data_IF_102121163207
#
_entry.id   IF_102121163207
#
_cell.length_a   1.000
_cell.length_b   1.000
_cell.length_c   1.000
_cell.angle_alpha   90.00
_cell.angle_beta   90.00
_cell.angle_gamma   90.00
#
_symmetry.space_group_name_H-M   'P 1'
#
loop_
_entity.id
_entity.type
_entity.pdbx_description
1 polymer ?
#
# COMPACT_ATOMS: atom_id res chain seq x y z
N UNK A 1 -81.74 -37.04 55.89
CA UNK A 1 -80.26 -37.01 56.84
C UNK A 1 -79.78 -36.99 55.70
N UNK A 2 -79.19 -35.15 54.71
CA UNK A 2 -78.13 -35.09 54.02
C UNK A 2 -76.91 -34.81 53.98
N UNK A 3 -75.88 -35.21 53.42
CA UNK A 3 -74.72 -35.13 53.40
C UNK A 3 -74.40 -34.25 52.01
N UNK A 4 -73.69 -33.61 51.92
CA UNK A 4 -73.26 -33.23 50.36
C UNK A 4 -72.06 -33.45 50.48
N UNK A 5 -71.60 -34.38 49.50
CA UNK A 5 -70.07 -34.40 48.62
C UNK A 5 -69.51 -33.77 48.30
N UNK A 6 -68.40 -32.99 48.71
CA UNK A 6 -67.53 -31.98 48.12
C UNK A 6 -66.75 -32.07 46.95
N UNK A 7 -67.10 -31.95 45.88
CA UNK A 7 -66.21 -32.00 44.69
C UNK A 7 -65.04 -31.12 45.17
N UNK A 8 -63.88 -31.60 45.56
CA UNK A 8 -62.67 -31.61 45.65
C UNK A 8 -62.24 -31.02 44.07
N UNK A 9 -61.71 -29.68 43.57
CA UNK A 9 -61.04 -29.47 42.31
C UNK A 9 -59.56 -29.09 42.16
N UNK A 10 -58.84 -30.44 41.97
CA UNK A 10 -57.54 -30.24 41.42
C UNK A 10 -56.38 -29.76 42.06
N UNK A 11 -54.62 -30.17 41.82
CA UNK A 11 -54.49 -29.89 41.09
C UNK A 11 -54.21 -30.48 39.82
N UNK A 12 -54.29 -29.99 38.50
CA UNK A 12 -53.34 -30.63 37.51
C UNK A 12 -52.37 -30.33 37.19
N UNK A 13 -51.61 -31.15 37.50
CA UNK A 13 -49.89 -30.88 37.62
C UNK A 13 -49.80 -30.37 35.85
N UNK A 14 -48.67 -29.23 36.36
CA UNK A 14 -48.36 -28.93 35.29
C UNK A 14 -47.23 -29.36 34.24
N UNK A 15 -47.54 -30.02 32.77
CA UNK A 15 -46.87 -31.41 32.74
C UNK A 15 -45.35 -30.84 32.83
N UNK A 16 -44.31 -32.10 33.28
CA UNK A 16 -43.10 -31.92 33.43
C UNK A 16 -42.52 -31.46 32.23
N UNK A 17 -42.79 -31.31 30.97
CA UNK A 17 -42.16 -31.04 30.41
C UNK A 17 -42.11 -29.57 29.60
N UNK A 18 -43.37 -28.87 30.62
CA UNK A 18 -43.03 -27.11 30.34
C UNK A 18 -41.76 -27.10 30.93
N UNK A 19 -41.44 -27.86 32.53
CA UNK A 19 -40.42 -27.48 33.32
C UNK A 19 -39.00 -27.71 32.41
N UNK A 20 -39.23 -28.97 32.03
CA UNK A 20 -37.69 -29.36 31.21
C UNK A 20 -37.71 -28.59 29.69
N UNK A 21 -38.88 -28.26 29.21
CA UNK A 21 -38.64 -27.52 27.85
C UNK A 21 -38.12 -25.99 28.59
N UNK A 22 -38.50 -25.53 29.63
CA UNK A 22 -37.67 -23.79 29.96
C UNK A 22 -36.87 -24.18 30.62
N UNK A 23 -36.19 -25.23 30.88
CA UNK A 23 -34.57 -25.39 30.98
C UNK A 23 -33.89 -25.56 30.14
N UNK A 24 -34.61 -26.01 28.79
CA UNK A 24 -33.61 -26.26 27.88
C UNK A 24 -33.55 -24.80 26.74
N UNK A 25 -34.64 -24.11 27.12
CA UNK A 25 -35.06 -22.93 26.49
C UNK A 25 -33.76 -21.75 26.31
N UNK A 26 -33.34 -21.95 27.76
CA UNK A 26 -31.96 -21.22 27.93
C UNK A 26 -31.10 -21.11 27.29
N UNK A 27 -30.50 -22.41 27.10
CA UNK A 27 -29.41 -22.72 26.38
C UNK A 27 -29.62 -23.20 24.71
N UNK A 28 -31.14 -23.55 24.63
CA UNK A 28 -31.01 -23.24 22.99
C UNK A 28 -30.80 -21.73 22.49
N UNK A 29 -31.86 -20.46 23.06
CA UNK A 29 -31.31 -19.22 23.30
C UNK A 29 -30.11 -18.98 23.14
N UNK A 30 -28.88 -19.09 23.84
CA UNK A 30 -28.07 -18.74 24.14
C UNK A 30 -27.36 -19.32 23.10
N UNK A 31 -27.43 -19.99 22.68
CA UNK A 31 -27.02 -21.10 21.44
C UNK A 31 -27.03 -20.43 20.10
N UNK A 32 -28.27 -19.80 19.70
CA UNK A 32 -28.79 -19.27 18.42
C UNK A 32 -28.28 -17.84 18.51
N UNK A 33 -28.07 -16.70 19.87
CA UNK A 33 -27.73 -15.80 20.10
C UNK A 33 -26.12 -15.83 19.70
N UNK A 34 -25.50 -16.98 20.25
CA UNK A 34 -23.93 -17.03 20.05
C UNK A 34 -23.96 -17.46 18.45
N UNK A 35 -24.71 -17.72 18.06
CA UNK A 35 -24.67 -18.41 16.49
C UNK A 35 -24.93 -17.36 15.58
N UNK A 36 -26.09 -16.76 15.65
CA UNK A 36 -26.30 -15.73 14.87
C UNK A 36 -25.27 -14.41 15.45
N UNK A 37 -24.66 -14.37 16.23
CA UNK A 37 -23.35 -13.06 16.72
C UNK A 37 -22.37 -13.79 15.90
N UNK A 38 -21.80 -15.06 15.75
CA UNK A 38 -20.72 -15.44 15.28
C UNK A 38 -21.40 -15.38 13.78
N UNK A 39 -22.33 -15.63 13.12
CA UNK A 39 -22.99 -15.46 12.18
C UNK A 39 -22.70 -14.22 11.85
N UNK A 40 -23.30 -13.07 12.02
CA UNK A 40 -22.94 -11.79 11.62
C UNK A 40 -21.63 -11.34 11.77
N UNK A 41 -20.89 -11.85 12.76
CA UNK A 41 -18.97 -11.05 12.53
C UNK A 41 -19.11 -11.75 11.26
N UNK A 42 -19.06 -13.24 10.71
CA UNK A 42 -18.47 -14.16 9.99
C UNK A 42 -19.14 -13.23 8.49
N UNK A 43 -20.11 -12.87 8.56
CA UNK A 43 -20.64 -12.49 7.73
C UNK A 43 -20.80 -11.01 7.88
N UNK A 44 -20.16 -10.10 7.82
CA UNK A 44 -19.44 -8.79 7.97
C UNK A 44 -17.88 -8.86 7.60
N UNK A 45 -17.57 -10.05 8.67
CA UNK A 45 -16.01 -9.76 7.50
C UNK A 45 -16.17 -10.65 5.95
N UNK A 46 -17.11 -11.17 5.54
CA UNK A 46 -16.85 -11.94 4.26
C UNK A 46 -17.04 -10.70 3.22
N UNK A 47 -18.68 -10.23 3.82
CA UNK A 47 -18.64 -8.89 2.79
C UNK A 47 -17.59 -7.93 2.64
N UNK A 48 -16.45 -7.52 3.96
CA UNK A 48 -15.62 -6.59 4.12
C UNK A 48 -14.58 -7.18 3.26
N UNK A 49 -13.94 -8.54 3.28
CA UNK A 49 -12.86 -9.19 2.58
C UNK A 49 -13.09 -9.18 0.93
N UNK A 50 -14.81 -9.08 0.18
CA UNK A 50 -14.87 -9.38 -1.28
C UNK A 50 -14.83 -7.85 -1.78
N UNK A 51 -15.09 -6.88 -1.05
CA UNK A 51 -14.81 -5.60 -1.59
C UNK A 51 -13.46 -4.79 -1.62
N UNK A 52 -12.86 -5.66 -0.58
CA UNK A 52 -11.01 -5.24 -0.10
C UNK A 52 -10.08 -5.63 -1.15
N UNK A 53 -10.43 -6.87 -1.53
CA UNK A 53 -9.84 -7.83 -2.92
C UNK A 53 -9.43 -7.47 -3.98
N UNK A 54 -11.12 -6.67 -3.91
CA UNK A 54 -11.21 -5.69 -5.37
C UNK A 54 -11.09 -4.70 -5.60
N UNK A 55 -10.83 -3.77 -4.33
CA UNK A 55 -10.12 -1.96 -4.21
C UNK A 55 -8.55 -2.25 -4.52
N UNK A 56 -7.89 -2.98 -3.71
CA UNK A 56 -6.52 -3.42 -3.51
C UNK A 56 -5.71 -3.91 -5.00
N UNK A 57 -6.53 -5.15 -5.69
CA UNK A 57 -6.48 -5.25 -6.80
C UNK A 57 -6.81 -4.62 -7.93
N UNK A 58 -8.14 -3.84 -7.90
CA UNK A 58 -7.95 -2.87 -9.05
C UNK A 58 -7.40 -1.00 -8.52
N UNK A 59 -6.70 -1.12 -7.31
CA UNK A 59 -5.62 0.10 -7.37
C UNK A 59 -3.83 0.00 -7.14
N UNK A 60 -3.71 -1.26 -7.18
CA UNK A 60 -2.05 -1.75 -6.91
C UNK A 60 -1.53 -1.81 -8.29
N UNK A 61 -2.36 -2.30 -8.91
CA UNK A 61 -1.74 -2.53 -10.46
C UNK A 61 -1.45 -1.41 -11.21
N UNK A 62 -2.89 -0.35 -11.22
CA UNK A 62 -2.71 1.05 -11.91
C UNK A 62 -1.38 1.80 -11.33
N UNK A 63 -1.52 1.54 -9.80
CA UNK A 63 -0.16 2.26 -9.32
C UNK A 63 1.20 1.95 -9.30
N UNK A 64 1.06 0.63 -9.55
CA UNK A 64 2.20 -0.36 -9.46
C UNK A 64 2.82 -0.06 -10.82
N UNK A 65 2.34 -0.14 -12.29
CA UNK A 65 2.22 0.25 -14.05
C UNK A 65 2.61 2.16 -13.74
N UNK A 66 2.12 2.93 -12.95
CA UNK A 66 2.86 4.19 -12.85
C UNK A 66 3.81 4.02 -12.08
N UNK A 67 4.58 4.10 -11.09
CA UNK A 67 5.57 3.56 -10.52
C UNK A 67 6.77 3.01 -11.34
N UNK A 68 6.30 2.16 -12.22
CA UNK A 68 6.82 1.49 -13.16
C UNK A 68 7.69 2.72 -14.60
N UNK A 69 6.54 3.31 -15.10
CA UNK A 69 6.22 4.12 -15.97
C UNK A 69 7.34 5.33 -15.65
N UNK A 70 7.27 5.56 -14.58
CA UNK A 70 8.26 6.85 -13.59
C UNK A 70 9.61 6.45 -13.47
N UNK A 71 10.03 5.47 -13.17
CA UNK A 71 11.11 4.92 -13.46
C UNK A 71 11.46 4.65 -14.62
N UNK A 72 11.01 4.02 -15.39
CA UNK A 72 11.31 4.02 -16.92
C UNK A 72 11.79 5.74 -17.43
N UNK A 73 10.98 6.46 -17.23
CA UNK A 73 11.42 7.92 -17.95
C UNK A 73 12.52 8.27 -17.43
N UNK A 74 12.61 8.35 -15.78
CA UNK A 74 13.77 8.72 -15.30
C UNK A 74 15.02 7.87 -15.75
N UNK A 75 15.05 6.94 -16.47
CA UNK A 75 16.00 6.17 -16.64
C UNK A 75 16.24 6.98 -18.68
N UNK A 76 15.36 6.92 -18.75
CA UNK A 76 15.30 7.52 -20.10
C UNK A 76 15.69 9.24 -20.00
N UNK A 77 15.46 9.77 -19.02
CA UNK A 77 15.99 11.38 -19.13
C UNK A 77 17.18 11.54 -18.89
N UNK A 78 17.91 10.41 -17.53
CA UNK A 78 19.05 10.72 -17.51
C UNK A 78 19.87 10.12 -19.25
N UNK A 79 19.56 8.75 -19.76
CA UNK A 79 19.93 8.72 -20.81
C UNK A 79 19.80 9.37 -21.85
N UNK A 80 18.89 10.74 -22.02
CA UNK A 80 18.69 12.01 -22.85
C UNK A 80 20.04 12.51 -22.49
N UNK A 81 19.97 12.97 -21.16
CA UNK A 81 21.12 14.04 -21.20
C UNK A 81 22.58 13.45 -21.54
N UNK A 82 22.76 12.02 -21.42
CA UNK A 82 23.92 10.96 -21.71
C UNK A 82 24.31 11.06 -22.83
N UNK A 83 23.61 10.56 -23.92
CA UNK A 83 23.73 9.96 -25.15
C UNK A 83 22.71 11.47 -26.56
N UNK A 84 22.44 12.47 -25.37
CA UNK A 84 21.34 14.00 -26.21
C UNK A 84 20.55 13.22 -27.21
N UNK A 85 20.64 13.52 -28.48
CA UNK A 85 19.65 13.24 -29.55
C UNK A 85 19.83 11.68 -29.80
N UNK A 86 20.62 10.73 -29.74
CA UNK A 86 20.59 9.28 -29.86
C UNK A 86 19.46 8.96 -28.68
N UNK A 87 19.30 9.18 -27.40
CA UNK A 87 18.55 9.06 -26.54
C UNK A 87 17.06 10.17 -26.34
N UNK A 88 17.28 10.82 -27.59
CA UNK A 88 15.56 11.54 -27.27
C UNK A 88 14.81 10.99 -28.36
N UNK A 89 14.78 9.64 -28.89
CA UNK A 89 13.53 8.78 -28.98
C UNK A 89 13.36 7.74 -28.00
N UNK A 90 13.96 7.38 -27.28
CA UNK A 90 13.63 6.46 -26.06
C UNK A 90 12.67 7.89 -25.10
N UNK A 91 13.41 8.62 -24.81
CA UNK A 91 12.69 9.54 -23.75
C UNK A 91 11.28 9.76 -24.06
N UNK A 92 11.23 10.41 -25.30
CA UNK A 92 9.60 10.60 -25.77
C UNK A 92 8.92 9.46 -25.83
N UNK A 93 9.79 8.23 -26.62
CA UNK A 93 8.05 6.83 -25.87
C UNK A 93 8.02 6.39 -24.30
N UNK A 94 8.99 6.77 -23.38
CA UNK A 94 8.77 6.97 -21.78
C UNK A 94 7.85 7.57 -21.31
N UNK A 95 7.95 8.86 -22.16
CA UNK A 95 7.06 10.47 -21.57
C UNK A 95 5.51 9.85 -22.28
N UNK A 96 5.35 9.26 -23.42
CA UNK A 96 4.18 8.81 -23.58
C UNK A 96 3.19 7.55 -22.66
N UNK A 97 4.52 6.77 -22.47
CA UNK A 97 4.25 5.75 -21.56
C UNK A 97 3.76 6.20 -20.25
N UNK A 98 4.54 7.06 -19.43
CA UNK A 98 4.34 7.75 -18.14
C UNK A 98 2.83 8.12 -18.09
N UNK A 99 2.44 9.43 -19.33
CA UNK A 99 1.08 10.10 -19.35
C UNK A 99 -0.18 8.98 -19.67
N UNK A 100 -0.14 7.61 -19.83
CA UNK A 100 -0.82 6.85 -19.90
C UNK A 100 -1.07 5.96 -18.98
N UNK A 101 -0.35 5.69 -18.01
CA UNK A 101 0.06 5.24 -16.85
C UNK A 101 -0.59 6.31 -16.02
N UNK A 102 -0.44 7.51 -15.98
CA UNK A 102 -1.14 8.94 -15.23
C UNK A 102 -2.35 8.80 -15.43
N UNK A 103 -2.69 8.62 -16.97
CA UNK A 103 -4.23 9.13 -16.74
C UNK A 103 -4.92 7.60 -16.39
N UNK A 104 -4.20 6.29 -16.79
CA UNK A 104 -4.79 5.62 -15.96
C UNK A 104 -5.10 5.45 -14.21
N UNK A 105 -4.16 5.56 -13.99
CA UNK A 105 -4.01 6.31 -12.08
C UNK A 105 -5.33 6.97 -11.72
N UNK A 106 -5.49 7.81 -12.60
CA UNK A 106 -6.13 9.16 -12.14
C UNK A 106 -7.72 8.48 -12.58
N UNK A 107 -8.15 8.28 -13.66
CA UNK A 107 -9.03 7.18 -13.77
C UNK A 107 -9.66 6.57 -12.50
N UNK A 108 -8.88 5.74 -12.07
CA UNK A 108 -9.04 4.82 -10.87
C UNK A 108 -9.14 5.65 -9.89
N UNK A 109 -8.52 6.58 -9.53
CA UNK A 109 -8.25 7.43 -8.58
C UNK A 109 -9.98 8.46 -8.38
N UNK A 110 -10.73 8.12 -9.53
CA UNK A 110 -11.71 9.04 -9.40
C UNK A 110 -12.82 8.21 -9.32
N UNK A 111 -12.61 6.87 -8.93
CA UNK A 111 -13.85 5.99 -8.88
C UNK A 111 -14.52 5.75 -7.82
N UNK A 112 -15.66 6.09 -8.02
CA UNK A 112 -16.83 6.00 -6.88
C UNK A 112 -16.30 4.93 -5.42
N UNK A 113 -15.88 3.79 -5.26
CA UNK A 113 -15.16 2.92 -4.63
C UNK A 113 -13.80 3.69 -4.04
N UNK A 114 -13.24 4.63 -4.42
CA UNK A 114 -12.10 5.01 -4.23
C UNK A 114 -12.37 6.28 -2.95
N UNK A 115 -13.19 7.06 -3.94
CA UNK A 115 -13.92 8.54 -3.77
C UNK A 115 -14.44 8.33 -2.28
N UNK A 116 -15.32 7.44 -2.23
CA UNK A 116 -15.88 7.14 -1.30
C UNK A 116 -15.23 6.43 0.00
N UNK A 117 -14.39 6.17 -0.36
CA UNK A 117 -13.46 5.70 0.75
C UNK A 117 -12.99 6.44 2.65
N UNK A 118 -13.21 5.81 3.62
CA UNK A 118 -12.60 6.58 4.86
C UNK A 118 -11.13 6.40 4.78
N UNK A 119 -11.09 7.66 5.61
CA UNK A 119 -9.51 7.50 6.25
C UNK A 119 -8.57 8.36 5.45
N UNK A 120 -7.15 8.04 5.56
CA UNK A 120 -5.78 8.48 4.94
C UNK A 120 -5.92 8.29 3.39
N UNK A 121 -6.96 7.18 2.46
CA UNK A 121 -6.63 7.46 0.94
C UNK A 121 -6.97 8.57 -0.02
N UNK A 122 -7.99 9.03 0.57
CA UNK A 122 -8.33 10.16 -0.53
C UNK A 122 -7.34 11.32 -0.67
N UNK A 123 -6.78 11.28 1.22
CA UNK A 123 -5.74 12.74 0.51
C UNK A 123 -4.51 12.30 0.03
N UNK A 124 -3.96 10.78 0.13
CA UNK A 124 -2.55 10.53 -0.38
C UNK A 124 -2.83 10.36 -2.29
N UNK A 125 -4.58 10.30 -2.76
CA UNK A 125 -4.87 10.42 -4.02
C UNK A 125 -4.81 11.73 -4.45
N UNK A 126 -4.97 12.63 -3.50
CA UNK A 126 -4.90 14.49 -4.42
C UNK A 126 -3.25 14.48 -3.99
N UNK A 127 -2.51 14.34 -3.31
CA UNK A 127 -1.35 14.51 -3.08
C UNK A 127 -0.46 13.56 -4.35
N UNK A 128 -0.79 12.58 -4.46
CA UNK A 128 -0.19 12.13 -5.94
C UNK A 128 -0.16 13.18 -7.20
N UNK A 129 -1.62 13.10 -7.33
CA UNK A 129 -2.49 13.70 -8.52
C UNK A 129 -1.83 14.62 -8.85
N UNK A 130 -1.54 15.73 -7.67
CA UNK A 130 -0.77 17.27 -7.27
C UNK A 130 0.83 17.08 -7.55
N UNK A 131 1.30 16.03 -7.23
CA UNK A 131 2.85 15.80 -7.68
C UNK A 131 2.92 15.62 -9.12
N UNK A 132 1.96 14.97 -9.76
CA UNK A 132 2.11 15.15 -11.64
C UNK A 132 2.33 15.92 -12.26
N UNK A 133 1.53 17.42 -11.76
CA UNK A 133 2.06 18.47 -12.37
C UNK A 133 2.91 19.46 -12.91
N UNK A 134 3.97 18.96 -11.94
CA UNK A 134 5.28 19.28 -11.87
C UNK A 134 6.25 18.15 -12.81
N UNK A 135 5.74 17.02 -13.44
CA UNK A 135 6.56 16.70 -14.25
C UNK A 135 6.63 17.50 -15.85
N UNK A 136 5.69 18.21 -15.71
CA UNK A 136 5.60 19.13 -17.25
C UNK A 136 7.20 19.63 -17.27
N UNK A 137 6.84 20.73 -16.22
CA UNK A 137 7.88 21.22 -15.37
C UNK A 137 9.52 20.62 -15.82
N UNK A 138 9.11 19.74 -15.29
CA UNK A 138 10.63 18.59 -15.08
C UNK A 138 11.07 18.32 -16.66
N UNK A 139 10.13 18.15 -17.02
CA UNK A 139 10.11 17.71 -18.90
C UNK A 139 10.79 19.10 -19.57
N UNK A 140 10.27 20.05 -19.44
CA UNK A 140 10.61 21.02 -20.05
C UNK A 140 11.90 21.41 -19.91
N UNK A 141 12.64 21.46 -18.59
CA UNK A 141 14.19 21.80 -18.20
C UNK A 141 15.02 20.91 -19.14
N UNK A 142 14.34 19.09 -18.74
CA UNK A 142 15.10 18.06 -19.38
C UNK A 142 15.20 18.51 -21.25
N UNK A 143 14.16 18.76 -21.54
CA UNK A 143 14.61 19.24 -23.31
C UNK A 143 15.13 20.88 -23.64
N UNK A 144 15.32 21.48 -22.66
CA UNK A 144 16.37 22.42 -22.64
C UNK A 144 17.39 22.08 -22.35
N UNK A 145 17.97 21.41 -21.65
CA UNK A 145 19.07 20.74 -21.34
C UNK A 145 19.66 21.70 -19.82
N UNK A 146 18.65 22.44 -19.13
CA UNK A 146 19.15 23.54 -18.13
C UNK A 146 19.28 22.28 -17.08
N UNK A 147 19.26 21.38 -16.71
CA UNK A 147 18.98 20.28 -15.68
C UNK A 147 20.25 19.51 -15.36
N UNK A 148 20.77 19.42 -14.47
CA UNK A 148 21.81 18.59 -14.15
C UNK A 148 21.15 16.86 -14.11
N UNK A 149 21.46 15.51 -13.60
CA UNK A 149 21.41 14.70 -13.80
C UNK A 149 20.68 14.28 -12.59
N UNK A 150 21.36 14.49 -11.71
CA UNK A 150 20.98 14.82 -10.04
C UNK A 150 19.82 15.38 -9.78
N UNK A 151 19.06 16.42 -10.36
CA UNK A 151 17.65 17.63 -10.31
C UNK A 151 16.65 16.60 -11.08
N UNK A 152 17.24 16.10 -12.11
CA UNK A 152 16.00 14.53 -13.09
C UNK A 152 16.21 13.54 -11.99
N UNK A 153 16.80 12.83 -11.20
CA UNK A 153 16.79 11.68 -10.81
C UNK A 153 16.02 12.15 -9.08
N UNK A 154 16.49 13.33 -8.53
CA UNK A 154 15.77 14.20 -7.42
C UNK A 154 13.91 14.33 -7.65
N UNK A 155 13.61 14.84 -9.12
CA UNK A 155 12.46 15.34 -9.20
C UNK A 155 12.02 13.64 -9.61
N UNK A 156 11.92 13.30 -10.50
CA UNK A 156 11.34 12.08 -10.69
C UNK A 156 10.78 10.95 -9.36
N UNK A 157 11.90 11.15 -8.60
CA UNK A 157 12.04 9.88 -7.43
C UNK A 157 10.77 10.39 -6.54
N UNK A 158 10.80 11.72 -6.54
CA UNK A 158 9.60 12.32 -5.06
C UNK A 158 8.51 11.95 -5.67
N UNK A 159 8.10 11.68 -7.20
CA UNK A 159 7.00 11.18 -7.90
C UNK A 159 7.04 10.08 -7.20
N UNK A 160 7.93 9.07 -7.13
CA UNK A 160 8.14 7.66 -7.29
C UNK A 160 7.56 7.05 -5.82
N UNK A 161 8.76 8.38 -4.99
CA UNK A 161 7.79 7.93 -3.48
C UNK A 161 6.49 7.99 -2.85
N UNK A 162 6.17 9.18 -3.53
CA UNK A 162 4.63 9.41 -3.02
C UNK A 162 3.78 8.35 -3.77
N UNK A 163 4.17 7.86 -4.81
CA UNK A 163 3.79 6.62 -5.35
C UNK A 163 3.68 5.25 -5.09
N UNK A 164 4.93 4.82 -4.38
CA UNK A 164 5.21 4.14 -3.22
C UNK A 164 4.73 3.89 -2.25
N UNK A 165 4.57 5.52 -1.38
CA UNK A 165 3.52 5.58 0.00
C UNK A 165 2.10 5.03 -0.53
N UNK A 166 1.96 5.58 -1.58
CA UNK A 166 0.25 5.50 -1.61
C UNK A 166 -0.16 3.22 -1.99
N UNK A 167 0.38 3.22 -2.63
CA UNK A 167 0.48 1.18 -2.70
C UNK A 167 0.90 0.88 -1.14
N UNK A 168 2.34 1.24 -0.51
CA UNK A 168 2.57 0.80 1.05
C UNK A 168 0.92 1.13 1.84
N UNK A 169 0.60 2.23 1.64
CA UNK A 169 -0.96 2.46 2.29
C UNK A 169 -2.08 1.50 2.08
N UNK A 170 -2.11 1.25 0.33
CA UNK A 170 -3.48 -0.04 -0.27
C UNK A 170 -2.61 -1.28 0.77
N UNK A 171 -1.77 -1.51 0.60
CA UNK A 171 -1.17 -2.62 1.76
C UNK A 171 -1.84 -2.58 2.41
N UNK A 172 -1.20 -1.89 3.58
CA UNK A 172 -1.47 -1.48 4.99
C UNK A 172 -2.92 -1.80 5.31
N UNK A 173 -3.90 -1.80 4.53
CA UNK A 173 -5.36 -2.18 4.95
C UNK A 173 -6.00 -3.86 4.45
N UNK A 174 -5.43 -4.47 4.35
CA UNK A 174 -5.43 -5.78 4.99
C UNK A 174 -4.73 -6.54 6.41
N UNK A 175 -5.15 -7.91 6.40
CA UNK A 175 -4.99 -8.26 7.55
C UNK A 175 -3.59 -8.99 8.09
N UNK A 176 -2.71 -8.91 9.11
CA UNK A 176 -1.63 -8.67 9.74
C UNK A 176 -1.22 -9.61 9.15
N UNK A 177 -1.30 -11.02 8.76
CA UNK A 177 -0.53 -11.69 8.05
C UNK A 177 0.43 -11.36 6.30
N UNK A 178 -1.12 -10.87 5.74
CA UNK A 178 -1.26 -10.57 4.29
C UNK A 178 -0.05 -9.01 4.55
N UNK A 179 -0.34 -7.71 5.21
CA UNK A 179 0.77 -6.65 5.70
C UNK A 179 2.25 -7.46 6.33
N UNK A 180 2.63 -8.51 6.01
CA UNK A 180 3.97 -8.83 6.62
C UNK A 180 4.49 -9.35 5.67
N UNK A 181 4.05 -9.75 4.68
CA UNK A 181 4.21 -10.13 3.31
C UNK A 181 5.01 -9.16 2.30
N UNK A 182 3.65 -7.64 2.56
CA UNK A 182 3.20 -7.05 1.49
C UNK A 182 4.42 -6.01 1.89
N UNK A 183 4.94 -5.92 3.16
CA UNK A 183 5.59 -5.11 3.59
C UNK A 183 7.18 -5.68 3.26
N UNK A 184 7.32 -6.84 3.00
CA UNK A 184 8.92 -7.19 2.80
C UNK A 184 8.93 -7.00 1.64
N UNK A 185 8.13 -7.27 0.69
CA UNK A 185 8.04 -6.95 -0.90
C UNK A 185 8.38 -5.56 -0.88
N UNK A 186 7.63 -4.83 -0.56
CA UNK A 186 7.59 -2.78 -0.33
C UNK A 186 9.11 -2.81 -0.07
N UNK A 187 9.98 -3.25 1.10
CA UNK A 187 11.14 -2.86 1.68
C UNK A 187 11.97 -3.43 0.54
N UNK A 188 11.77 -4.18 -0.07
CA UNK A 188 12.91 -4.89 -1.53
C UNK A 188 12.81 -4.10 -2.40
N UNK A 189 11.45 -2.98 -2.96
CA UNK A 189 11.03 -2.66 -3.76
C UNK A 189 12.03 -1.44 -3.01
N UNK A 190 11.80 -0.40 -2.09
CA UNK A 190 12.34 0.99 -1.87
C UNK A 190 13.79 0.48 -1.83
N UNK A 191 14.83 -0.69 -1.59
CA UNK A 191 16.19 -1.05 -1.48
C UNK A 191 16.23 -0.69 -2.99
N UNK A 192 15.73 -1.83 -3.63
CA UNK A 192 16.04 -1.63 -5.67
C UNK A 192 15.95 -0.21 -5.81
N UNK A 193 14.87 0.73 -5.63
CA UNK A 193 14.64 2.28 -5.94
C UNK A 193 16.04 2.92 -5.65
N UNK A 194 16.69 2.71 -4.76
CA UNK A 194 17.83 3.49 -4.38
C UNK A 194 18.45 3.41 -4.80
N UNK A 195 18.96 1.78 -4.75
CA UNK A 195 20.43 0.93 -6.10
C UNK A 195 20.19 1.64 -7.67
N UNK A 196 18.62 1.60 -7.83
CA UNK A 196 18.29 2.58 -9.05
C UNK A 196 18.88 3.90 -9.53
N UNK A 197 18.29 4.81 -8.47
CA UNK A 197 19.49 6.06 -8.21
C UNK A 197 20.55 6.17 -7.82
N UNK A 198 21.36 5.35 -7.49
CA UNK A 198 23.02 4.91 -7.25
C UNK A 198 22.97 5.14 -8.85
N UNK A 199 22.74 3.90 -9.84
CA UNK A 199 23.24 3.52 -11.02
C UNK A 199 22.72 5.15 -12.04
N UNK A 200 21.27 5.14 -11.80
CA UNK A 200 21.59 6.33 -12.88
C UNK A 200 22.49 7.53 -12.86
N UNK A 201 22.66 8.32 -11.75
CA UNK A 201 23.63 8.96 -11.21
C UNK A 201 25.04 8.52 -11.60
N UNK A 202 25.59 7.42 -11.41
CA UNK A 202 26.59 6.81 -12.11
C UNK A 202 26.86 7.10 -13.38
N UNK A 203 25.90 7.00 -14.16
CA UNK A 203 25.77 6.86 -15.84
C UNK A 203 25.57 8.14 -15.80
N UNK A 204 24.85 8.92 -15.49
CA UNK A 204 25.34 10.21 -15.58
C UNK A 204 26.22 11.53 -15.63
N UNK A 205 26.98 11.03 -14.50
CA UNK A 205 28.48 11.38 -14.44
C UNK A 205 29.71 10.63 -15.47
N UNK A 206 29.55 9.51 -15.83
CA UNK A 206 29.85 8.89 -17.01
C UNK A 206 30.43 9.78 -17.92
N UNK A 207 28.89 10.11 -18.44
CA UNK A 207 28.36 10.82 -19.54
C UNK A 207 29.23 12.20 -19.63
N UNK A 208 29.24 12.81 -18.35
CA UNK A 208 29.51 13.64 -17.89
C UNK A 208 31.59 13.98 -18.34
N UNK A 209 31.84 14.70 -17.41
CA UNK A 209 33.57 14.57 -16.87
C UNK A 209 34.01 13.67 -16.36
N UNK A 210 33.31 12.57 -15.56
CA UNK A 210 33.37 11.17 -14.98
C UNK A 210 33.74 12.18 -13.54
N UNK A 211 33.23 13.01 -13.01
CA UNK A 211 33.59 13.47 -11.57
C UNK A 211 32.07 13.79 -11.01
N UNK A 212 32.33 13.23 -9.90
CA UNK A 212 30.81 13.26 -9.10
C UNK A 212 31.70 14.70 -8.17
N UNK A 213 30.60 15.79 -8.32
CA UNK A 213 30.15 16.40 -7.75
C UNK A 213 30.28 16.79 -5.47
N UNK A 214 30.49 17.26 -4.70
CA UNK A 214 29.78 16.79 -3.36
C UNK A 214 28.50 16.99 -3.36
N UNK A 215 27.50 17.48 -3.64
CA UNK A 215 26.05 16.79 -3.70
C UNK A 215 25.84 15.70 -4.28
N UNK A 216 26.30 15.54 -5.36
CA UNK A 216 26.19 14.18 -6.13
C UNK A 216 27.01 12.93 -4.94
N UNK A 217 27.98 12.86 -4.32
CA UNK A 217 28.74 12.01 -3.87
C UNK A 217 27.60 11.91 -2.43
N UNK A 218 26.89 13.39 -1.99
CA UNK A 218 26.08 13.17 -0.52
C UNK A 218 25.03 12.14 -1.26
N UNK A 219 24.62 12.56 -2.30
CA UNK A 219 22.97 11.49 -2.84
C UNK A 219 23.07 10.65 -2.55
N UNK A 220 24.33 9.66 -3.50
CA UNK A 220 25.04 9.01 -3.72
C UNK A 220 24.82 8.18 -2.17
N UNK A 221 25.86 8.53 -0.98
CA UNK A 221 26.00 8.03 -0.05
C UNK A 221 24.78 7.84 0.88
N UNK A 222 23.67 8.41 0.95
CA UNK A 222 22.31 8.66 1.39
C UNK A 222 21.94 7.40 0.71
N UNK A 223 21.43 7.52 -0.34
CA UNK A 223 20.67 6.34 -0.95
C UNK A 223 21.10 4.79 -0.71
N UNK A 224 22.59 4.67 -0.76
CA UNK A 224 23.21 3.69 -0.06
C UNK A 224 23.18 3.65 1.05
N UNK A 225 23.03 4.14 1.97
CA UNK A 225 22.74 4.12 3.31
C UNK A 225 21.32 3.43 3.94
N UNK A 226 20.12 4.36 2.81
CA UNK A 226 19.01 4.01 2.99
C UNK A 226 18.58 2.31 2.43
N UNK A 227 19.47 2.48 1.11
CA UNK A 227 18.89 0.98 0.99
C UNK A 227 19.60 0.11 1.79
N UNK A 228 20.70 0.13 2.21
CA UNK A 228 21.67 -0.88 2.97
C UNK A 228 20.27 -1.15 4.52
N UNK A 229 19.92 0.20 4.96
CA UNK A 229 19.52 -0.08 6.15
C UNK A 229 17.86 -0.93 5.93
N UNK A 230 17.04 -0.48 4.64
CA UNK A 230 16.11 -1.39 4.38
C UNK A 230 16.55 -3.22 4.21
N UNK A 231 17.39 -3.39 3.61
CA UNK A 231 18.08 -4.84 3.68
C UNK A 231 18.67 -5.49 5.04
N UNK A 232 19.03 -4.90 5.61
CA UNK A 232 19.15 -5.49 7.38
C UNK A 232 18.21 -5.47 8.08
N UNK A 233 17.29 -4.86 7.79
CA UNK A 233 16.03 -5.11 9.16
C UNK A 233 15.75 -6.79 8.82
N UNK A 234 15.96 -7.23 7.36
CA UNK A 234 15.40 -8.39 7.37
C UNK A 234 16.32 -10.01 8.04
N UNK A 235 17.71 -9.41 9.20
CA UNK A 235 18.45 -10.39 9.21
C UNK A 235 18.23 -9.81 10.62
N UNK A 236 17.11 -8.89 11.48
CA UNK A 236 17.22 -8.63 12.53
C UNK A 236 15.28 -9.70 13.33
N UNK A 237 14.63 -9.82 11.88
CA UNK A 237 13.40 -10.17 11.84
C UNK A 237 13.36 -11.73 12.07
N UNK A 238 14.54 -12.57 11.80
CA UNK A 238 14.58 -13.83 11.73
C UNK A 238 15.01 -14.43 13.09
N UNK A 239 15.44 -13.49 13.62
CA UNK A 239 16.59 -14.29 15.12
C UNK A 239 15.26 -14.18 16.25
N UNK A 240 14.95 -15.51 16.43
CA UNK A 240 14.32 -15.91 17.94
C UNK A 240 14.59 -15.92 18.75
N UNK A 241 16.25 -15.69 18.98
CA UNK A 241 17.15 -15.89 20.47
C UNK A 241 17.67 -14.26 20.72
N UNK A 242 16.75 -13.38 21.88
CA UNK A 242 17.80 -12.42 22.31
C UNK A 242 17.95 -11.16 21.54
N UNK A 243 17.83 -9.89 21.95
CA UNK A 243 17.58 -9.05 21.67
C UNK A 243 19.07 -8.33 21.12
N UNK A 244 19.47 -8.61 19.50
CA UNK A 244 20.22 -7.24 18.67
C UNK A 244 19.64 -5.84 19.42
N UNK A 245 20.41 -4.76 19.63
CA UNK A 245 20.40 -3.75 19.93
C UNK A 245 20.08 -3.23 18.48
N UNK A 246 19.26 -3.09 17.51
CA UNK A 246 18.91 -3.13 16.45
C UNK A 246 18.11 -1.35 16.74
N UNK A 247 19.24 -0.55 16.78
CA UNK A 247 19.29 1.06 17.19
C UNK A 247 18.50 1.51 16.03
N UNK A 248 17.26 1.54 15.97
CA UNK A 248 16.78 2.48 14.80
C UNK A 248 15.09 1.58 14.83
N UNK A 249 13.82 2.86 15.41
CA UNK A 249 12.86 2.24 15.43
C UNK A 249 12.53 2.30 13.60
N UNK A 250 12.06 2.14 12.76
CA UNK A 250 11.69 2.36 11.40
C UNK A 250 10.77 3.96 11.59
N UNK A 251 10.68 4.33 10.49
CA UNK A 251 9.95 5.71 10.76
C UNK A 251 8.25 5.10 10.50
N UNK A 252 7.55 5.29 11.21
CA UNK A 252 6.06 4.92 10.74
C UNK A 252 5.73 5.65 9.67
N UNK A 253 5.86 5.64 8.66
CA UNK A 253 5.11 6.50 7.37
C UNK A 253 3.46 6.40 6.97
#
# INVERSE_FOLDING_TARGET
>A
MTHPHGSRARPRARPIRRRIALLLAVPLASLLALWAFAATTTLSDARQRLTFATVRDRAGEPAGLLTQALQGERSAAVGLLADGAAGAGEFRDRVAATDAAVAAFQRMARSPDLRESEGMLPRRLRTISGSFDGLRELRDRIEAGSITPLEVIDGYSAVVDDAMRLVAALASIGEVSIYQHSNALLQAYWALDFMLREDALLRGVHAGDGRMGGAERTAFAGWAAEGRLLLSWRSCSGSTTSPPACGGTPRAW
#
